data_IF_808750155101
#
_entry.id   IF_808750155101
#
_cell.length_a   1.000
_cell.length_b   1.000
_cell.length_c   1.000
_cell.angle_alpha   90.00
_cell.angle_beta   90.00
_cell.angle_gamma   90.00
#
_symmetry.space_group_name_H-M   'P 1'
#
loop_
_entity.id
_entity.type
_entity.pdbx_description
1 polymer ?
#
# COMPACT_ATOMS: atom_id res chain seq x y z
N UNK A 1 6.12 0.73 11.50
CA UNK A 1 7.40 0.32 10.97
C UNK A 1 8.51 -0.63 11.53
N UNK A 2 8.76 -0.73 12.52
CA UNK A 2 9.41 -1.97 12.61
C UNK A 2 8.97 -3.36 13.07
N UNK A 3 7.84 -3.31 13.47
CA UNK A 3 6.86 -4.81 12.98
C UNK A 3 6.76 -5.55 11.80
N UNK A 4 6.79 -4.57 10.37
CA UNK A 4 7.08 -4.86 8.99
C UNK A 4 8.34 -5.07 8.84
N UNK A 5 9.18 -4.36 9.32
CA UNK A 5 10.37 -4.59 9.15
C UNK A 5 11.00 -6.65 9.93
N UNK A 6 10.25 -6.45 10.87
CA UNK A 6 10.62 -8.26 11.69
C UNK A 6 9.92 -9.17 10.66
N UNK A 7 8.71 -8.41 10.47
CA UNK A 7 7.60 -9.24 9.69
C UNK A 7 8.43 -9.87 8.23
N UNK A 8 9.00 -8.77 7.51
CA UNK A 8 9.40 -9.09 5.89
C UNK A 8 10.59 -9.58 5.97
N UNK A 9 11.41 -9.71 7.50
CA UNK A 9 12.64 -10.09 7.59
C UNK A 9 12.36 -11.48 7.78
N UNK A 10 11.54 -12.10 8.77
CA UNK A 10 11.59 -13.39 8.97
C UNK A 10 10.54 -14.04 7.83
N UNK A 11 9.94 -13.79 7.11
CA UNK A 11 9.44 -14.28 5.48
C UNK A 11 10.04 -14.39 5.09
N UNK A 12 11.21 -13.27 4.34
CA UNK A 12 12.38 -13.49 3.49
C UNK A 12 13.98 -14.81 3.91
N UNK A 13 13.60 -14.94 5.45
CA UNK A 13 14.46 -16.03 6.25
C UNK A 13 13.39 -17.18 6.25
N UNK A 14 11.87 -17.51 5.94
CA UNK A 14 11.22 -18.55 5.69
C UNK A 14 11.16 -19.11 4.73
N UNK A 15 11.42 -18.24 4.05
CA UNK A 15 11.38 -18.67 2.16
C UNK A 15 12.70 -19.51 2.08
N UNK A 16 14.02 -18.31 2.17
CA UNK A 16 15.20 -18.96 2.54
C UNK A 16 15.62 -20.56 2.82
N UNK A 17 14.78 -20.74 3.88
CA UNK A 17 14.87 -21.78 4.59
C UNK A 17 13.85 -22.96 4.08
N UNK A 18 12.77 -22.71 3.15
CA UNK A 18 11.56 -23.45 2.69
C UNK A 18 12.78 -24.10 1.36
N UNK A 19 13.51 -22.83 0.50
CA UNK A 19 14.36 -23.53 -1.11
C UNK A 19 15.68 -24.37 0.33
N UNK A 20 16.39 -24.12 0.91
CA UNK A 20 17.43 -24.99 1.56
C UNK A 20 16.70 -26.57 1.83
N UNK A 21 15.32 -26.86 2.86
CA UNK A 21 15.38 -27.73 3.08
C UNK A 21 14.59 -28.67 2.33
N UNK A 22 13.78 -27.69 0.59
CA UNK A 22 13.31 -28.86 -0.25
C UNK A 22 14.49 -29.24 -1.07
N UNK A 23 15.51 -28.38 -1.23
CA UNK A 23 16.77 -28.36 -1.82
C UNK A 23 17.75 -29.58 -1.39
N UNK A 24 17.58 -29.41 -0.14
CA UNK A 24 18.30 -30.12 0.61
C UNK A 24 17.55 -31.57 0.43
N UNK A 25 16.55 -31.86 0.89
CA UNK A 25 15.91 -33.35 0.97
C UNK A 25 15.73 -34.09 -0.66
N UNK A 26 15.69 -32.97 -1.70
CA UNK A 26 15.68 -33.92 -3.00
C UNK A 26 17.57 -34.19 -3.38
N UNK A 27 18.05 -33.41 -2.57
CA UNK A 27 19.66 -33.79 -3.06
C UNK A 27 19.78 -35.17 -2.12
N UNK A 28 19.41 -35.28 -1.14
CA UNK A 28 19.82 -36.50 -0.16
C UNK A 28 18.37 -37.50 -0.92
N UNK A 29 17.69 -37.26 -1.19
CA UNK A 29 16.50 -38.45 -2.03
C UNK A 29 17.28 -38.83 -3.27
N UNK A 30 17.78 -38.10 -4.20
CA UNK A 30 17.96 -37.88 -5.37
C UNK A 30 19.99 -38.14 -6.19
N UNK A 31 20.60 -37.54 -5.16
CA UNK A 31 21.57 -37.31 -5.86
C UNK A 31 22.74 -38.28 -6.00
N UNK A 32 23.10 -38.39 -6.96
CA UNK A 32 24.45 -40.24 -7.15
C UNK A 32 25.48 -39.96 -5.97
N UNK A 33 26.32 -38.75 -5.94
CA UNK A 33 27.78 -38.45 -5.25
C UNK A 33 27.63 -38.51 -3.56
N UNK A 34 28.39 -39.26 -3.17
CA UNK A 34 28.64 -38.64 -1.79
C UNK A 34 28.74 -37.16 -1.49
N UNK A 35 29.17 -36.26 -2.44
CA UNK A 35 29.63 -34.96 -2.18
C UNK A 35 28.41 -34.55 -2.21
N UNK A 36 27.06 -34.35 -3.32
CA UNK A 36 25.66 -34.20 -3.26
C UNK A 36 24.92 -34.20 -2.17
N UNK A 37 25.35 -35.71 -1.41
CA UNK A 37 24.46 -35.78 -0.07
C UNK A 37 25.19 -34.81 1.43
N UNK A 38 26.76 -34.77 1.19
CA UNK A 38 27.30 -34.00 2.06
C UNK A 38 26.38 -32.39 2.46
N UNK A 39 26.70 -31.76 0.68
CA UNK A 39 25.72 -30.71 0.44
C UNK A 39 24.26 -30.41 1.47
N UNK A 40 23.39 -31.85 0.96
CA UNK A 40 22.36 -31.83 1.00
C UNK A 40 21.82 -31.47 2.19
N UNK A 41 22.48 -32.15 3.29
CA UNK A 41 22.45 -32.08 4.98
C UNK A 41 22.84 -31.12 5.60
N UNK A 42 23.75 -30.48 4.63
CA UNK A 42 24.15 -29.10 5.33
C UNK A 42 22.82 -28.25 4.77
N UNK A 43 22.10 -27.79 3.80
CA UNK A 43 21.27 -27.34 2.96
C UNK A 43 19.45 -27.60 3.96
N UNK A 44 19.41 -28.64 4.01
CA UNK A 44 18.08 -29.45 5.18
C UNK A 44 18.56 -28.91 6.36
N UNK A 45 19.78 -29.56 7.56
CA UNK A 45 19.62 -28.60 8.49
C UNK A 45 19.90 -27.00 8.73
N UNK A 46 21.12 -26.46 7.93
CA UNK A 46 20.46 -25.09 8.23
C UNK A 46 19.09 -24.46 7.99
N UNK A 47 18.28 -24.91 6.96
CA UNK A 47 17.24 -24.47 6.71
C UNK A 47 16.34 -25.06 8.03
N UNK A 48 16.43 -25.84 8.49
CA UNK A 48 15.68 -26.36 9.66
C UNK A 48 15.78 -25.03 10.69
N UNK A 49 17.05 -24.96 11.03
CA UNK A 49 17.65 -23.93 12.15
C UNK A 49 16.99 -22.68 11.85
N UNK A 50 17.21 -21.93 10.28
CA UNK A 50 17.05 -20.62 10.08
C UNK A 50 15.09 -20.75 9.97
N UNK A 51 14.63 -22.18 9.58
CA UNK A 51 13.32 -21.60 9.56
C UNK A 51 12.97 -21.89 11.21
N UNK A 52 13.35 -22.50 11.82
CA UNK A 52 13.04 -22.29 13.46
C UNK A 52 13.38 -20.93 14.56
N UNK A 53 14.44 -19.90 14.16
CA UNK A 53 14.55 -18.60 14.35
C UNK A 53 13.53 -17.76 13.82
N UNK A 54 12.68 -17.92 12.42
CA UNK A 54 12.36 -17.10 11.57
C UNK A 54 11.08 -17.22 12.14
N UNK A 55 10.11 -18.41 12.72
CA UNK A 55 8.82 -18.38 13.36
C UNK A 55 8.50 -18.33 14.77
N UNK A 56 9.67 -18.53 15.47
CA UNK A 56 10.40 -18.07 16.85
C UNK A 56 10.25 -16.00 16.93
N UNK A 57 10.95 -15.85 15.78
CA UNK A 57 10.83 -13.91 16.02
C UNK A 57 9.66 -13.55 15.80
N UNK A 58 9.02 -14.52 14.47
CA UNK A 58 7.33 -14.14 14.13
C UNK A 58 6.71 -14.06 15.37
N UNK A 59 6.58 -15.32 15.91
CA UNK A 59 5.85 -15.65 17.33
C UNK A 59 5.81 -14.22 18.40
N UNK A 60 7.43 -14.22 18.67
CA UNK A 60 7.50 -13.09 19.79
C UNK A 60 7.42 -11.99 19.55
N UNK A 61 7.07 -11.09 18.15
CA UNK A 61 7.22 -10.08 17.44
C UNK A 61 5.39 -9.61 17.80
N UNK A 62 4.70 -10.90 17.58
CA UNK A 62 3.45 -10.44 17.01
C UNK A 62 2.83 -10.14 18.60
N UNK A 63 3.23 -11.50 19.25
CA UNK A 63 3.22 -11.02 20.90
C UNK A 63 3.20 -9.96 21.28
N UNK A 64 4.52 -8.99 20.99
CA UNK A 64 4.78 -7.61 21.82
C UNK A 64 3.92 -6.57 20.91
N UNK A 65 3.46 -7.05 19.96
CA UNK A 65 2.64 -6.06 18.56
C UNK A 65 1.19 -6.43 19.58
N UNK A 66 0.68 -7.27 19.75
CA UNK A 66 -0.87 -7.74 20.47
C UNK A 66 -0.82 -7.18 22.13
N UNK A 67 0.31 -6.77 22.76
CA UNK A 67 0.10 -6.21 23.48
C UNK A 67 0.34 -4.91 23.83
N UNK A 68 -0.05 -4.24 22.55
CA UNK A 68 -0.02 -2.61 22.72
C UNK A 68 1.14 -1.51 22.81
N UNK A 69 2.93 -2.90 22.77
CA UNK A 69 3.59 -1.56 22.78
C UNK A 69 3.88 -1.30 21.14
N UNK A 70 3.28 0.47 21.60
CA UNK A 70 3.78 1.32 20.47
C UNK A 70 4.37 2.44 21.38
N UNK A 71 4.74 3.44 20.48
CA UNK A 71 5.36 4.79 20.35
C UNK A 71 7.05 4.75 20.20
N UNK A 72 7.58 6.20 20.23
CA UNK A 72 9.14 6.25 19.79
C UNK A 72 10.22 5.04 20.41
N UNK A 73 9.79 5.33 21.91
CA UNK A 73 11.13 4.81 22.70
C UNK A 73 10.79 3.11 22.74
N UNK A 74 9.67 2.31 21.98
CA UNK A 74 9.49 0.85 21.80
C UNK A 74 10.38 0.90 20.72
N UNK A 75 10.07 1.79 19.57
CA UNK A 75 10.59 1.44 18.29
C UNK A 75 12.07 1.42 18.97
N UNK A 76 12.72 2.67 19.34
CA UNK A 76 14.06 2.56 19.26
C UNK A 76 14.97 1.62 20.51
N UNK A 77 13.95 0.88 20.90
CA UNK A 77 14.92 -0.01 22.07
C UNK A 77 14.08 -1.73 20.98
N UNK A 78 13.73 -1.55 19.91
CA UNK A 78 13.39 -2.81 19.25
C UNK A 78 14.82 -2.59 18.15
N UNK A 79 14.23 -1.82 17.19
CA UNK A 79 15.50 -1.62 16.01
C UNK A 79 17.07 -1.33 16.35
N UNK A 80 17.00 -1.04 18.16
CA UNK A 80 18.56 -1.05 18.61
C UNK A 80 18.87 -2.79 19.10
N UNK A 81 17.71 -3.52 19.68
CA UNK A 81 17.99 -4.57 19.53
C UNK A 81 18.32 -5.64 18.56
N UNK A 82 16.99 -5.36 17.80
CA UNK A 82 17.17 -5.96 16.17
C UNK A 82 18.86 -5.90 15.33
N UNK A 83 19.00 -4.67 15.33
CA UNK A 83 20.53 -4.30 14.67
C UNK A 83 21.51 -4.97 15.61
N UNK A 84 21.45 -4.58 17.03
CA UNK A 84 22.50 -5.89 17.76
C UNK A 84 22.37 -7.44 17.32
N UNK A 85 21.35 -8.01 17.10
CA UNK A 85 21.45 -9.19 16.70
C UNK A 85 21.67 -9.50 15.34
N UNK A 86 21.78 -8.59 14.11
CA UNK A 86 22.08 -8.68 13.04
C UNK A 86 23.52 -8.80 12.97
N UNK A 87 24.06 -7.99 13.48
CA UNK A 87 25.29 -7.24 13.45
C UNK A 87 26.42 -8.95 14.19
N UNK A 88 25.80 -9.28 15.64
CA UNK A 88 26.49 -10.43 15.94
C UNK A 88 26.13 -11.58 15.02
N UNK A 89 25.14 -11.92 14.31
CA UNK A 89 24.80 -13.29 13.00
C UNK A 89 25.74 -12.92 11.90
N UNK A 90 26.51 -11.41 11.65
CA UNK A 90 27.00 -10.94 10.52
C UNK A 90 28.33 -11.80 10.95
N UNK A 91 28.55 -11.30 12.33
CA UNK A 91 29.83 -11.68 12.50
C UNK A 91 30.10 -13.73 12.72
N UNK A 92 29.40 -14.29 13.15
CA UNK A 92 28.61 -15.72 13.79
C UNK A 92 28.76 -16.41 12.33
N UNK A 93 28.20 -15.54 10.61
CA UNK A 93 28.75 -15.82 9.64
C UNK A 93 29.67 -15.84 9.22
N UNK A 94 30.74 -15.11 9.04
CA UNK A 94 32.30 -14.96 8.78
C UNK A 94 32.84 -16.15 9.50
N UNK A 95 32.33 -16.63 10.81
CA UNK A 95 32.98 -18.05 11.32
C UNK A 95 32.60 -19.61 10.92
N UNK A 96 31.38 -19.24 10.76
CA UNK A 96 30.67 -20.67 9.34
C UNK A 96 31.30 -20.85 8.69
N UNK A 97 31.52 -19.64 7.93
CA UNK A 97 32.23 -19.72 6.71
C UNK A 97 33.48 -20.21 6.53
N UNK A 98 34.47 -19.91 7.97
CA UNK A 98 35.34 -19.93 7.91
C UNK A 98 36.08 -21.62 8.47
N UNK A 99 34.99 -22.05 9.54
CA UNK A 99 34.78 -23.62 9.48
C UNK A 99 34.38 -24.32 8.62
N UNK A 100 33.65 -23.42 7.40
CA UNK A 100 33.59 -24.79 6.51
C UNK A 100 34.64 -24.41 5.40
N UNK A 101 35.39 -23.95 5.27
CA UNK A 101 36.61 -23.33 4.79
C UNK A 101 37.75 -24.44 5.35
N UNK A 102 37.61 -24.51 6.81
CA UNK A 102 38.59 -25.34 7.34
C UNK A 102 38.33 -27.23 7.05
N UNK A 103 37.01 -27.45 7.12
CA UNK A 103 36.25 -28.69 7.06
C UNK A 103 36.74 -29.02 5.27
N UNK A 104 36.80 -28.00 4.33
CA UNK A 104 37.20 -28.04 2.69
C UNK A 104 39.07 -28.54 3.58
N UNK A 105 39.45 -28.04 3.69
CA UNK A 105 40.78 -28.39 3.18
C UNK A 105 41.90 -29.48 4.27
N UNK A 106 40.87 -29.76 5.34
CA UNK A 106 41.07 -30.89 6.27
C UNK A 106 40.28 -32.20 5.92
N UNK A 107 39.19 -32.59 6.24
CA UNK A 107 38.18 -34.03 6.39
C UNK A 107 37.87 -33.89 4.86
N UNK A 108 38.03 -32.76 4.28
CA UNK A 108 37.67 -32.31 2.42
C UNK A 108 38.09 -32.83 1.73
N UNK A 109 39.59 -33.02 1.88
CA UNK A 109 40.48 -33.55 0.73
C UNK A 109 40.66 -34.87 0.27
N UNK A 110 39.90 -35.47 2.02
CA UNK A 110 40.20 -37.05 1.38
C UNK A 110 38.78 -38.01 1.63
N UNK A 111 37.32 -37.06 1.95
CA UNK A 111 36.45 -37.28 1.77
C UNK A 111 35.23 -36.45 1.48
N UNK A 112 34.64 -36.86 -0.04
CA UNK A 112 33.54 -36.26 -0.64
C UNK A 112 32.58 -35.76 0.23
N UNK A 113 31.72 -36.37 1.08
CA UNK A 113 30.64 -36.37 1.86
C UNK A 113 31.31 -34.94 2.53
N UNK A 114 32.30 -34.86 3.11
CA UNK A 114 32.64 -33.59 3.90
C UNK A 114 33.26 -32.35 3.25
N UNK A 115 33.80 -32.70 2.09
CA UNK A 115 33.89 -31.53 1.10
C UNK A 115 32.68 -31.46 0.63
N UNK A 116 31.37 -32.36 0.39
CA UNK A 116 30.06 -31.50 0.00
C UNK A 116 29.66 -30.55 1.41
N UNK A 117 29.83 -31.33 2.42
CA UNK A 117 29.82 -30.44 3.40
C UNK A 117 30.06 -29.26 3.73
N UNK A 118 31.35 -29.15 3.62
CA UNK A 118 32.39 -28.00 3.70
C UNK A 118 31.67 -26.56 2.93
N UNK A 119 31.19 -27.06 1.26
CA UNK A 119 30.59 -25.59 0.76
C UNK A 119 29.30 -25.73 0.89
N UNK A 120 28.28 -26.70 1.62
CA UNK A 120 27.25 -26.31 2.21
C UNK A 120 27.18 -25.17 3.47
N UNK A 121 27.99 -25.86 4.20
CA UNK A 121 28.01 -24.51 5.32
C UNK A 121 28.97 -23.02 4.52
N UNK A 122 29.52 -23.09 3.56
CA UNK A 122 30.41 -21.97 3.01
C UNK A 122 28.95 -20.95 1.85
N UNK A 123 28.28 -21.89 1.27
CA UNK A 123 27.14 -21.85 0.75
C UNK A 123 26.02 -20.69 1.93
N UNK A 124 25.52 -21.43 2.59
CA UNK A 124 24.84 -21.15 3.85
C UNK A 124 25.17 -19.79 4.81
N UNK A 125 26.71 -20.01 5.34
CA UNK A 125 27.25 -19.00 5.85
C UNK A 125 27.15 -17.64 5.35
N UNK A 126 27.62 -17.66 3.85
CA UNK A 126 27.82 -16.72 2.95
C UNK A 126 26.25 -16.14 2.30
N UNK A 127 25.10 -17.08 2.43
CA UNK A 127 23.92 -16.67 1.95
C UNK A 127 23.95 -15.33 3.41
N UNK A 128 23.82 -16.04 4.45
CA UNK A 128 23.62 -15.60 5.70
C UNK A 128 24.43 -14.71 6.22
N UNK A 129 25.65 -14.24 5.84
CA UNK A 129 26.44 -13.37 6.02
C UNK A 129 25.78 -12.19 5.10
N UNK A 130 25.73 -12.06 3.81
CA UNK A 130 24.76 -10.82 2.85
C UNK A 130 23.57 -10.66 3.70
N UNK A 131 22.59 -11.65 3.76
CA UNK A 131 21.33 -11.23 4.17
C UNK A 131 21.13 -10.68 5.59
N UNK A 132 22.44 -10.53 6.69
CA UNK A 132 22.11 -10.31 8.07
C UNK A 132 22.77 -8.91 8.06
N UNK A 133 23.87 -8.35 6.89
CA UNK A 133 24.97 -7.55 6.84
C UNK A 133 23.83 -6.42 6.36
N UNK A 134 22.92 -6.86 5.28
CA UNK A 134 22.03 -6.13 4.57
C UNK A 134 21.25 -5.39 5.25
N UNK A 135 20.55 -6.47 6.06
CA UNK A 135 19.43 -6.29 7.13
C UNK A 135 19.37 -5.29 7.99
N UNK A 136 21.04 -5.37 8.83
CA UNK A 136 21.74 -4.55 9.75
C UNK A 136 21.90 -3.43 9.02
N UNK A 137 22.34 -3.02 8.34
CA UNK A 137 22.56 -1.59 7.60
C UNK A 137 20.74 -0.90 7.53
N UNK A 138 19.92 -1.73 6.95
CA UNK A 138 18.46 -1.62 6.82
C UNK A 138 17.86 -1.25 7.94
N UNK A 139 17.73 -1.38 8.79
CA UNK A 139 17.42 -1.71 10.28
C UNK A 139 16.60 0.21 10.11
N UNK A 140 15.64 0.60 10.44
CA UNK A 140 15.26 1.82 10.49
C UNK A 140 16.11 2.40 11.79
N UNK A 141 16.47 3.66 11.75
CA UNK A 141 17.56 4.69 12.13
C UNK A 141 16.75 5.52 13.23
N UNK A 142 14.89 5.70 12.31
CA UNK A 142 13.67 6.40 13.03
C UNK A 142 12.93 5.99 12.86
N UNK A 143 11.74 5.83 13.41
CA UNK A 143 10.34 5.30 13.14
C UNK A 143 9.93 6.74 11.93
N UNK A 144 9.55 5.83 11.10
CA UNK A 144 9.05 6.96 9.50
C UNK A 144 7.83 7.16 10.04
N UNK A 145 7.35 8.01 11.21
CA UNK A 145 6.41 9.21 11.39
C UNK A 145 6.67 10.03 10.09
N UNK A 146 5.98 9.75 8.83
CA UNK A 146 5.37 10.34 8.10
C UNK A 146 5.23 11.98 8.85
N UNK A 147 6.17 12.60 8.84
CA UNK A 147 6.07 13.74 9.99
C UNK A 147 4.49 14.22 10.09
N UNK A 148 3.74 14.22 11.37
CA UNK A 148 2.44 14.97 10.82
C UNK A 148 2.59 15.50 10.50
N UNK A 149 2.18 16.29 9.20
CA UNK A 149 2.19 17.31 8.27
C UNK A 149 1.05 17.99 9.19
N UNK A 150 1.18 18.72 10.49
CA UNK A 150 -0.11 20.14 10.34
C UNK A 150 -0.71 20.61 9.56
N UNK A 151 -0.71 20.32 7.62
CA UNK A 151 -1.75 20.76 7.19
C UNK A 151 -2.41 19.75 7.25
N UNK A 152 -2.41 18.53 7.50
CA UNK A 152 -3.23 17.77 7.60
C UNK A 152 -4.73 17.26 8.35
N UNK A 153 -4.56 18.88 9.55
CA UNK A 153 -5.00 18.40 10.68
C UNK A 153 -6.16 19.87 10.91
N UNK A 154 -6.09 20.53 9.28
CA UNK A 154 -7.34 20.90 9.44
C UNK A 154 -8.80 20.35 8.97
N UNK A 155 -9.57 21.32 9.75
CA UNK A 155 -10.79 20.76 9.19
C UNK A 155 -11.57 20.62 8.20
N UNK A 156 -10.76 21.02 6.71
CA UNK A 156 -10.69 20.81 5.46
C UNK A 156 -10.65 19.54 5.28
N UNK A 157 -10.09 18.83 6.09
CA UNK A 157 -9.39 17.09 5.40
C UNK A 157 -10.31 16.18 6.25
N UNK A 158 -11.12 17.26 7.32
CA UNK A 158 -11.55 15.61 7.93
C UNK A 158 -12.27 15.03 6.80
N UNK A 159 -13.67 14.13 7.56
CA UNK A 159 -14.48 13.56 6.98
C UNK A 159 -16.35 14.76 7.36
N UNK A 160 -16.87 14.81 6.05
CA UNK A 160 -17.86 15.69 6.04
C UNK A 160 -18.72 14.76 5.64
N UNK A 161 -20.31 16.04 5.79
CA UNK A 161 -21.57 15.24 5.31
C UNK A 161 -22.08 16.92 4.56
N UNK A 162 -22.82 16.80 3.00
CA UNK A 162 -23.65 17.84 2.71
C UNK A 162 -24.48 17.98 2.84
N UNK A 163 -25.89 17.78 3.45
CA UNK A 163 -27.09 17.37 3.52
C UNK A 163 -27.95 17.62 2.52
N UNK A 164 -28.58 17.33 1.49
CA UNK A 164 -29.81 17.75 0.17
C UNK A 164 -30.09 18.58 1.15
N UNK A 165 -30.91 19.95 0.74
CA UNK A 165 -31.51 20.92 0.99
C UNK A 165 -31.07 22.23 2.17
N UNK A 166 -29.87 21.37 2.61
CA UNK A 166 -29.41 22.63 3.71
C UNK A 166 -28.60 23.54 2.47
N UNK A 167 -28.32 25.14 2.93
CA UNK A 167 -27.74 25.94 2.64
C UNK A 167 -25.85 25.84 2.77
N UNK A 168 -24.81 25.75 1.67
CA UNK A 168 -23.97 26.13 2.14
C UNK A 168 -22.93 26.82 2.90
N UNK A 169 -23.22 26.73 4.57
CA UNK A 169 -22.55 27.36 5.08
C UNK A 169 -20.87 27.15 5.36
N UNK A 170 -20.09 28.04 5.20
CA UNK A 170 -19.27 28.03 4.99
C UNK A 170 -18.30 28.52 6.77
N UNK A 171 -18.10 26.76 7.19
CA UNK A 171 -17.17 27.45 8.12
C UNK A 171 -17.55 26.54 9.32
N UNK A 172 -18.83 25.55 9.35
CA UNK A 172 -18.49 24.25 10.97
C UNK A 172 -18.39 23.16 10.35
N UNK A 173 -17.85 22.73 11.16
CA UNK A 173 -17.26 21.36 11.29
C UNK A 173 -18.14 20.40 11.79
N UNK A 174 -18.64 19.05 11.17
CA UNK A 174 -19.25 17.94 11.95
C UNK A 174 -20.05 18.12 13.01
N UNK A 175 -21.17 18.24 12.67
CA UNK A 175 -22.16 17.74 13.32
C UNK A 175 -22.49 16.00 12.85
N UNK A 176 -21.75 15.33 13.71
CA UNK A 176 -22.22 14.14 14.53
C UNK A 176 -23.45 14.11 15.15
N UNK A 177 -24.61 13.34 14.32
CA UNK A 177 -25.70 12.90 15.06
C UNK A 177 -27.04 13.36 14.90
N UNK A 178 -27.50 14.48 13.68
CA UNK A 178 -28.79 14.45 13.62
C UNK A 178 -28.88 13.96 12.32
N UNK A 179 -29.83 12.65 12.19
CA UNK A 179 -30.73 12.22 11.53
C UNK A 179 -31.72 13.33 10.59
N UNK A 180 -31.62 14.18 9.41
CA UNK A 180 -32.71 14.75 8.95
C UNK A 180 -33.35 14.31 8.24
N UNK A 181 -34.47 13.48 8.11
CA UNK A 181 -34.52 12.98 6.65
C UNK A 181 -34.06 11.85 5.83
N UNK A 182 -34.01 10.81 6.38
CA UNK A 182 -33.90 9.79 5.45
C UNK A 182 -35.00 9.95 4.35
N UNK A 183 -34.08 8.86 3.44
CA UNK A 183 -34.92 8.65 2.12
C UNK A 183 -34.59 9.64 0.48
N UNK A 184 -33.74 10.59 0.39
CA UNK A 184 -33.36 11.06 -0.62
C UNK A 184 -32.03 10.33 -1.56
N UNK A 185 -31.51 10.70 -2.49
CA UNK A 185 -30.61 10.67 -3.53
C UNK A 185 -29.22 10.53 -2.48
N UNK A 186 -28.36 10.12 -2.39
CA UNK A 186 -27.44 10.52 -1.93
C UNK A 186 -25.86 9.33 -2.41
N UNK A 187 -24.47 10.70 -2.68
CA UNK A 187 -23.55 9.86 -2.99
C UNK A 187 -22.84 9.70 -1.83
N UNK A 188 -21.81 8.73 -2.16
CA UNK A 188 -20.73 8.58 -1.10
C UNK A 188 -19.49 8.78 -1.66
N UNK A 189 -18.77 9.56 -1.72
CA UNK A 189 -17.55 10.02 -2.44
C UNK A 189 -16.22 9.77 -1.40
N UNK A 190 -15.13 8.80 -1.99
CA UNK A 190 -14.17 8.35 -1.83
C UNK A 190 -12.67 8.94 -2.74
N UNK A 191 -12.33 9.33 -1.69
CA UNK A 191 -10.50 10.03 -2.19
C UNK A 191 -9.62 9.39 -2.78
N UNK A 192 -8.55 9.84 -3.12
CA UNK A 192 -7.35 8.64 -3.61
C UNK A 192 -6.40 8.49 -2.88
N UNK A 193 -5.05 8.04 -3.31
CA UNK A 193 -4.22 7.91 -2.39
C UNK A 193 -3.22 9.03 -1.94
N UNK A 194 -3.07 9.25 -0.92
CA UNK A 194 -2.30 10.59 -0.39
C UNK A 194 -3.18 11.71 -0.08
N UNK A 195 -4.37 11.58 -0.44
CA UNK A 195 -5.27 12.89 -0.30
C UNK A 195 -6.39 12.60 0.63
N UNK A 196 -7.11 13.50 1.28
CA UNK A 196 -8.30 13.73 2.13
C UNK A 196 -9.78 13.97 1.18
N UNK A 197 -10.49 13.83 2.57
CA UNK A 197 -12.07 14.28 1.73
C UNK A 197 -11.64 15.63 1.04
N UNK A 198 -10.62 16.91 1.64
CA UNK A 198 -10.74 18.20 0.65
C UNK A 198 -10.34 17.93 -0.62
N UNK A 199 -10.06 17.12 -1.09
CA UNK A 199 -10.03 16.74 -2.83
C UNK A 199 -11.41 16.90 -3.36
N UNK A 200 -12.08 16.03 -2.62
CA UNK A 200 -13.47 15.69 -3.00
C UNK A 200 -14.86 16.48 -3.17
N UNK A 201 -13.92 17.62 -2.59
CA UNK A 201 -15.44 18.72 -1.76
C UNK A 201 -15.62 19.14 -2.84
N UNK A 202 -14.78 19.96 -3.85
CA UNK A 202 -15.93 20.68 -5.10
C UNK A 202 -16.57 19.63 -5.63
N UNK A 203 -16.60 18.39 -6.16
CA UNK A 203 -17.39 17.18 -6.43
C UNK A 203 -18.56 17.00 -5.66
N UNK A 204 -18.24 16.79 -4.38
CA UNK A 204 -19.36 16.78 -3.47
C UNK A 204 -20.30 18.04 -3.58
N UNK A 205 -19.79 19.04 -3.44
CA UNK A 205 -20.46 20.35 -3.58
C UNK A 205 -21.53 20.72 -4.94
N UNK A 206 -21.22 19.97 -6.16
CA UNK A 206 -21.33 19.98 -7.32
C UNK A 206 -22.97 18.82 -7.17
N UNK A 207 -22.55 17.76 -6.53
CA UNK A 207 -23.45 17.17 -6.09
C UNK A 207 -24.90 17.77 -5.43
N UNK A 208 -24.40 18.44 -4.28
CA UNK A 208 -25.19 18.97 -3.31
C UNK A 208 -25.86 20.08 -4.24
N UNK A 209 -25.13 20.87 -5.06
CA UNK A 209 -26.23 21.74 -5.76
C UNK A 209 -27.28 20.78 -6.42
N UNK A 210 -27.20 20.38 -6.80
CA UNK A 210 -28.30 19.20 -7.63
C UNK A 210 -29.10 18.32 -6.77
N UNK A 211 -29.07 18.55 -5.36
CA UNK A 211 -29.98 18.05 -4.33
C UNK A 211 -29.31 16.55 -4.19
N UNK A 212 -28.15 16.41 -4.16
CA UNK A 212 -27.77 14.50 -3.75
C UNK A 212 -27.18 15.43 -2.20
N UNK A 213 -27.15 14.55 -1.07
CA UNK A 213 -26.76 14.41 0.20
C UNK A 213 -25.16 13.40 -0.46
N UNK A 214 -24.24 14.42 0.12
CA UNK A 214 -22.75 14.15 -0.48
C UNK A 214 -21.80 13.41 1.04
N UNK A 215 -21.51 12.47 0.73
CA UNK A 215 -20.52 11.57 2.07
C UNK A 215 -19.87 11.46 1.39
N UNK A 216 -18.87 12.34 2.70
CA UNK A 216 -17.04 12.05 2.11
C UNK A 216 -16.04 11.64 3.37
N UNK A 217 -16.22 10.15 3.37
CA UNK A 217 -15.60 9.27 4.59
C UNK A 217 -13.83 9.92 4.48
N UNK A 218 -12.96 10.18 5.78
CA UNK A 218 -11.70 9.93 5.55
C UNK A 218 -11.37 8.40 6.13
N UNK A 219 -10.52 8.07 4.82
CA UNK A 219 -9.93 6.94 4.95
C UNK A 219 -8.92 6.48 6.41
N UNK A 220 -8.87 5.62 6.76
CA UNK A 220 -8.05 5.18 7.85
C UNK A 220 -6.70 4.97 7.40
N UNK A 221 -5.48 5.76 8.22
CA UNK A 221 -4.41 6.29 8.07
C UNK A 221 -4.24 7.38 6.67
N UNK A 222 -4.96 8.14 6.71
CA UNK A 222 -4.86 9.47 5.43
C UNK A 222 -5.38 10.51 6.82
N UNK A 223 -5.19 11.64 6.08
CA UNK A 223 -5.53 13.22 6.92
C UNK A 223 -4.83 13.31 8.08
N UNK A 224 -5.10 13.86 9.24
CA UNK A 224 -4.34 13.79 10.96
C UNK A 224 -3.98 12.28 10.99
N UNK A 225 -4.38 11.19 10.56
CA UNK A 225 -3.61 9.76 11.24
C UNK A 225 -2.84 9.22 10.13
N UNK A 226 -1.83 10.23 9.36
CA UNK A 226 -1.29 9.59 8.02
C UNK A 226 0.12 9.07 8.90
N UNK A 227 0.09 9.26 10.14
CA UNK A 227 1.34 8.91 10.49
C UNK A 227 1.36 7.11 11.11
N UNK A 228 0.02 6.81 10.58
CA UNK A 228 -0.38 5.47 10.95
C UNK A 228 -0.78 4.80 9.81
N UNK A 229 -0.30 5.40 8.64
CA UNK A 229 -0.36 4.83 6.80
C UNK A 229 0.11 3.59 6.27
N UNK A 230 1.17 3.50 7.44
CA UNK A 230 2.33 2.10 7.05
C UNK A 230 1.82 1.06 8.08
N UNK A 231 0.65 1.64 9.17
CA UNK A 231 0.53 0.17 9.40
C UNK A 231 -0.99 -0.16 8.73
N UNK A 232 -1.43 0.21 7.97
CA UNK A 232 -2.86 0.41 7.70
C UNK A 232 -2.74 -1.24 6.66
N UNK A 233 -3.79 -1.78 6.68
CA UNK A 233 -4.39 -2.50 5.54
C UNK A 233 -5.31 -2.41 4.60
N UNK A 234 -5.14 -3.30 3.48
CA UNK A 234 -6.45 -2.72 2.18
C UNK A 234 -7.82 -3.06 2.85
N UNK A 235 -7.82 -3.84 3.74
CA UNK A 235 -8.85 -4.65 4.26
C UNK A 235 -9.60 -3.45 5.08
N UNK A 236 -9.18 -2.44 5.70
CA UNK A 236 -9.49 -1.42 6.72
C UNK A 236 -10.00 -0.24 5.69
N UNK A 237 -8.98 -0.06 4.43
CA UNK A 237 -10.03 1.02 3.62
C UNK A 237 -11.12 0.61 2.95
N UNK A 238 -11.31 -0.60 2.73
CA UNK A 238 -12.60 -1.46 2.01
C UNK A 238 -13.65 -1.38 3.16
N UNK A 239 -12.91 -2.03 4.42
CA UNK A 239 -14.18 -1.86 5.65
C UNK A 239 -15.05 -0.25 5.69
N UNK A 240 -14.15 0.70 5.62
CA UNK A 240 -14.37 2.11 5.78
C UNK A 240 -15.21 3.03 4.55
N UNK A 241 -15.34 2.48 3.73
CA UNK A 241 -16.20 2.87 2.40
C UNK A 241 -17.51 1.67 2.70
N UNK A 242 -16.93 0.36 2.66
CA UNK A 242 -18.59 -0.10 3.13
C UNK A 242 -19.13 -0.18 4.16
N UNK A 243 -18.59 0.83 5.11
CA UNK A 243 -18.98 0.84 5.99
C UNK A 243 -20.02 2.25 6.07
N UNK A 244 -19.65 3.12 5.51
CA UNK A 244 -19.86 4.33 5.24
C UNK A 244 -21.76 4.04 3.79
N UNK A 245 -21.21 3.45 3.40
CA UNK A 245 -22.15 2.87 2.05
C UNK A 245 -23.23 2.41 2.54
N UNK A 246 -23.03 1.47 3.82
CA UNK A 246 -24.46 0.34 4.33
C UNK A 246 -24.59 1.49 5.20
N UNK A 247 -24.06 2.51 6.02
CA UNK A 247 -24.96 3.49 6.69
C UNK A 247 -25.87 4.73 6.01
N UNK A 248 -25.69 4.76 4.76
CA UNK A 248 -26.45 5.48 3.58
C UNK A 248 -27.96 4.88 3.44
N UNK A 249 -27.53 3.39 3.09
CA UNK A 249 -28.57 2.66 2.53
C UNK A 249 -29.64 1.98 3.62
N UNK A 250 -29.06 2.10 4.79
CA UNK A 250 -29.38 2.01 6.46
C UNK A 250 -30.63 3.31 6.48
N UNK A 251 -29.69 4.55 6.35
CA UNK A 251 -30.43 5.68 6.52
C UNK A 251 -31.53 5.73 5.43
N UNK A 252 -31.96 5.01 4.46
CA UNK A 252 -33.22 5.08 3.30
C UNK A 252 -32.56 6.03 2.22
N UNK A 253 -31.49 6.35 1.68
CA UNK A 253 -31.20 7.06 1.08
C UNK A 253 -31.34 5.94 -0.75
N UNK A 254 -31.67 7.00 -1.51
CA UNK A 254 -31.64 6.02 -2.84
C UNK A 254 -32.55 7.20 -4.11
N UNK A 255 -32.07 7.14 -5.65
CA UNK A 255 -30.72 6.60 -5.34
C UNK A 255 -29.37 6.59 -4.66
N UNK A 256 -28.60 5.76 -4.40
CA UNK A 256 -26.91 5.57 -3.95
C UNK A 256 -26.30 5.50 -4.95
N UNK A 257 -25.42 6.93 -5.33
CA UNK A 257 -24.23 6.98 -6.20
C UNK A 257 -22.60 6.52 -5.52
N UNK A 258 -22.06 5.75 -6.04
CA UNK A 258 -20.51 5.39 -5.20
C UNK A 258 -19.81 6.22 -6.33
N UNK A 259 -19.08 6.79 -6.06
CA UNK A 259 -17.81 7.94 -6.33
C UNK A 259 -16.50 7.73 -6.09
N UNK A 260 -15.56 7.56 -6.50
CA UNK A 260 -14.22 7.51 -6.22
C UNK A 260 -13.40 7.69 -6.71
N UNK A 261 -12.28 8.25 -6.40
CA UNK A 261 -11.17 9.04 -7.61
C UNK A 261 -9.95 7.93 -7.19
N UNK A 262 -8.89 8.10 -8.48
CA UNK A 262 -7.78 6.79 -7.74
C UNK A 262 -8.16 5.73 -7.36
N UNK A 263 -6.93 5.83 -6.31
CA UNK A 263 -7.03 4.70 -5.09
C UNK A 263 -9.03 4.41 -4.49
N UNK A 264 -9.21 5.73 -4.65
CA UNK A 264 -10.70 5.72 -3.91
C UNK A 264 -11.49 4.90 -5.29
N UNK A 265 -11.55 5.23 -6.23
CA UNK A 265 -12.07 4.87 -7.41
C UNK A 265 -12.02 3.01 -7.84
N UNK A 266 -10.65 2.62 -7.33
CA UNK A 266 -10.28 1.17 -7.17
C UNK A 266 -11.35 0.38 -5.99
N UNK A 267 -11.29 1.42 -4.34
CA UNK A 267 -12.19 0.67 -3.55
C UNK A 267 -13.12 0.40 -3.55
N UNK A 268 -13.97 2.13 -4.64
CA UNK A 268 -15.38 1.91 -5.16
C UNK A 268 -15.95 0.69 -5.58
N UNK A 269 -15.24 0.23 -7.11
CA UNK A 269 -15.36 -0.83 -7.94
C UNK A 269 -15.54 -2.37 -7.04
N UNK A 270 -14.56 -2.28 -5.91
CA UNK A 270 -14.13 -3.61 -5.23
C UNK A 270 -15.56 -2.99 -4.17
N UNK A 271 -15.93 -2.52 -3.73
CA UNK A 271 -16.86 -1.94 -2.67
C UNK A 271 -18.43 -2.40 -3.18
N UNK A 272 -18.62 -2.20 -4.46
CA UNK A 272 -19.76 -2.26 -5.22
C UNK A 272 -20.66 -3.27 -4.92
N UNK A 273 -20.47 -4.61 -4.82
CA UNK A 273 -20.79 -5.98 -4.57
C UNK A 273 -21.67 -5.49 -2.83
N UNK A 274 -20.56 -5.08 -1.84
CA UNK A 274 -21.11 -5.33 -0.42
C UNK A 274 -22.11 -4.15 -0.10
N UNK A 275 -22.14 -2.33 -1.01
CA UNK A 275 -23.03 -1.56 -0.80
C UNK A 275 -23.88 -1.78 -1.33
N UNK A 276 -23.99 -2.27 -2.87
CA UNK A 276 -25.33 -2.42 -3.78
C UNK A 276 -25.56 -0.56 -4.11
N UNK A 277 -24.87 0.10 -4.68
CA UNK A 277 -25.24 1.43 -5.10
C UNK A 277 -26.28 0.91 -6.68
N UNK A 278 -26.63 2.39 -6.76
CA UNK A 278 -27.44 2.31 -7.59
C UNK A 278 -26.77 2.80 -9.54
N UNK A 279 -25.53 3.44 -9.17
CA UNK A 279 -24.87 3.52 -10.27
C UNK A 279 -23.32 3.61 -8.77
N UNK A 280 -21.88 4.02 -10.39
CA UNK A 280 -20.76 3.97 -9.81
C UNK A 280 -20.31 4.96 -10.80
N UNK A 281 -19.12 5.76 -10.03
CA UNK A 281 -18.29 6.81 -11.00
C UNK A 281 -16.53 6.59 -10.58
N UNK A 282 -16.06 6.39 -11.78
CA UNK A 282 -14.87 5.81 -11.03
C UNK A 282 -13.81 7.06 -12.01
N UNK A 283 -13.30 7.80 -11.28
CA UNK A 283 -12.35 9.22 -11.74
C UNK A 283 -10.55 8.86 -11.92
N UNK A 284 -10.11 8.39 -12.73
CA UNK A 284 -8.87 7.98 -13.22
C UNK A 284 -8.66 6.45 -11.97
N UNK A 285 -9.18 5.71 -12.51
CA UNK A 285 -9.42 4.22 -11.82
C UNK A 285 -7.71 3.97 -11.94
N UNK A 286 -6.99 4.02 -10.20
CA UNK A 286 -5.65 3.43 -10.64
C UNK A 286 -6.00 1.83 -9.72
N UNK A 287 -4.72 1.26 -10.45
CA UNK A 287 -4.72 -0.27 -10.83
C UNK A 287 -2.85 -0.49 -10.64
N UNK A 288 -2.21 -1.32 -10.02
CA UNK A 288 -1.20 -1.69 -10.88
C UNK A 288 -1.01 -3.01 -11.66
N UNK A 289 0.12 -2.25 -12.81
CA UNK A 289 -0.01 -3.46 -14.17
C UNK A 289 0.60 -4.05 -13.36
N UNK A 290 0.79 -5.50 -13.28
CA UNK A 290 1.84 -6.47 -13.35
C UNK A 290 2.20 -6.58 -14.81
N UNK A 291 3.78 -7.09 -14.37
CA UNK A 291 4.27 -7.83 -15.99
C UNK A 291 4.08 -9.25 -15.48
N UNK A 292 4.11 -10.22 -16.46
CA UNK A 292 3.94 -11.79 -16.08
C UNK A 292 5.24 -11.88 -15.47
N UNK A 293 6.44 -11.59 -15.73
CA UNK A 293 7.86 -11.84 -14.96
C UNK A 293 7.68 -10.92 -13.88
N UNK A 294 7.94 -10.34 -13.38
CA UNK A 294 7.26 -9.64 -12.06
C UNK A 294 7.71 -10.33 -10.97
N UNK A 295 6.29 -11.34 -10.45
CA UNK A 295 6.65 -12.34 -9.78
C UNK A 295 7.67 -12.74 -9.69
N UNK A 296 8.17 -13.44 -10.51
CA UNK A 296 9.58 -14.25 -10.48
C UNK A 296 10.61 -13.41 -10.41
N UNK A 297 10.74 -12.44 -10.56
CA UNK A 297 11.99 -11.48 -10.31
C UNK A 297 12.14 -10.99 -8.73
N UNK A 298 10.76 -10.69 -7.99
CA UNK A 298 10.19 -10.23 -6.93
C UNK A 298 10.84 -11.55 -6.32
N UNK A 299 10.43 -12.45 -6.40
CA UNK A 299 10.94 -13.43 -5.77
C UNK A 299 12.41 -13.79 -5.50
N UNK A 300 13.05 -13.54 -6.50
CA UNK A 300 14.88 -13.56 -6.26
C UNK A 300 15.55 -12.84 -5.65
N UNK A 301 14.67 -11.17 -6.29
CA UNK A 301 15.61 -9.87 -5.73
C UNK A 301 14.76 -9.45 -4.61
N UNK A 302 13.91 -9.64 -4.28
CA UNK A 302 13.01 -9.18 -3.21
C UNK A 302 13.68 -9.45 -1.82
N UNK A 303 14.53 -10.38 -1.37
CA UNK A 303 15.23 -10.67 -0.16
C UNK A 303 16.54 -9.66 -0.49
N UNK A 304 17.41 -9.22 -1.37
CA UNK A 304 18.05 -8.13 -1.40
C UNK A 304 17.48 -6.72 -1.95
N UNK A 305 16.14 -6.28 -1.83
CA UNK A 305 15.14 -5.00 -1.73
C UNK A 305 15.77 -4.12 -0.81
N UNK A 306 15.52 -2.73 -0.46
CA UNK A 306 15.63 -2.38 0.74
C UNK A 306 14.07 -2.42 0.68
N UNK A 307 13.96 -2.23 2.18
CA UNK A 307 12.44 -2.41 2.93
C UNK A 307 11.32 -1.11 2.76
N UNK A 308 12.18 -0.03 1.67
CA UNK A 308 11.20 0.46 1.66
C UNK A 308 12.07 1.78 0.72
N UNK A 309 11.76 2.60 -0.20
CA UNK A 309 12.29 3.14 -0.94
C UNK A 309 11.77 4.69 -0.59
N UNK A 310 12.94 5.97 -1.11
CA UNK A 310 12.78 7.08 -0.68
C UNK A 310 12.47 8.08 -2.42
N UNK A 311 11.45 8.26 -2.22
CA UNK A 311 11.19 9.01 -3.89
C UNK A 311 11.79 10.66 -3.81
N UNK A 312 11.91 10.94 -2.93
CA UNK A 312 12.54 12.76 -2.87
C UNK A 312 13.30 12.62 -2.47
N UNK A 313 14.55 11.62 -1.94
CA UNK A 313 15.52 11.54 -1.69
C UNK A 313 16.48 12.62 -2.22
N UNK A 314 16.45 12.92 -3.56
CA UNK A 314 17.53 13.67 -4.54
C UNK A 314 16.16 14.44 -5.05
N UNK A 315 15.41 15.06 -4.71
CA UNK A 315 14.31 15.96 -5.01
C UNK A 315 15.15 17.27 -5.17
N UNK A 316 14.87 18.00 -6.23
CA UNK A 316 15.02 19.47 -6.25
C UNK A 316 13.84 20.01 -6.01
N UNK A 317 14.00 20.82 -4.98
CA UNK A 317 12.62 21.35 -4.25
C UNK A 317 12.39 23.16 -4.68
N UNK A 318 13.25 23.36 -5.64
CA UNK A 318 13.23 24.73 -6.47
C UNK A 318 12.51 24.16 -7.62
N UNK A 319 12.59 23.12 -8.39
CA UNK A 319 12.22 22.80 -9.22
C UNK A 319 10.68 23.21 -9.43
N UNK A 320 10.26 24.20 -10.23
CA UNK A 320 8.69 24.50 -10.25
C UNK A 320 7.92 23.62 -10.72
N UNK A 321 8.09 22.99 -11.91
CA UNK A 321 7.21 21.44 -11.30
C UNK A 321 7.01 20.02 -10.73
N UNK A 322 8.08 20.01 -9.46
CA UNK A 322 8.07 19.47 -8.70
C UNK A 322 6.78 20.50 -7.53
N UNK A 323 7.07 21.32 -7.62
CA UNK A 323 6.44 22.37 -6.25
C UNK A 323 4.87 22.21 -7.10
N UNK A 324 4.73 22.64 -7.77
CA UNK A 324 3.23 22.61 -8.28
C UNK A 324 2.77 21.07 -8.42
N UNK A 325 3.23 20.20 -8.27
CA UNK A 325 2.93 18.99 -8.28
C UNK A 325 2.32 18.45 -6.86
N UNK A 326 3.77 18.85 -5.79
CA UNK A 326 3.71 18.92 -4.71
C UNK A 326 2.65 19.70 -4.01
N UNK A 327 2.26 20.93 -4.16
CA UNK A 327 1.33 21.98 -4.13
C UNK A 327 -0.06 21.33 -4.12
N UNK A 328 -0.32 20.76 -5.33
CA UNK A 328 -1.86 20.04 -5.34
C UNK A 328 -2.22 19.35 -4.82
N UNK A 329 -1.30 17.85 -4.04
CA UNK A 329 -1.29 16.84 -3.15
C UNK A 329 -1.07 17.17 -1.90
N UNK A 330 -0.43 18.82 -1.38
CA UNK A 330 -0.57 18.94 0.08
C UNK A 330 -0.53 20.39 -0.05
N UNK A 331 -1.41 20.93 -0.17
CA UNK A 331 -2.34 22.68 -0.38
C UNK A 331 -1.25 22.83 1.61
N UNK A 332 -0.98 24.38 1.78
CA UNK A 332 0.03 24.56 2.51
C UNK A 332 1.32 24.32 2.96
N UNK A 333 1.61 23.23 2.02
CA UNK A 333 3.50 22.72 2.57
C UNK A 333 4.32 23.77 2.53
N UNK A 334 4.91 24.31 3.24
CA UNK A 334 5.92 25.23 2.91
C UNK A 334 7.32 24.66 2.50
N UNK A 335 7.29 24.62 1.05
CA UNK A 335 8.09 23.80 0.65
C UNK A 335 9.96 24.62 0.53
N UNK A 336 9.78 25.64 1.19
CA UNK A 336 10.94 26.80 1.18
C UNK A 336 11.53 26.49 2.65
N UNK A 337 10.86 25.67 3.49
CA UNK A 337 11.40 25.62 4.81
C UNK A 337 12.14 24.49 5.27
N UNK A 338 13.41 24.70 5.29
CA UNK A 338 14.59 23.27 5.37
C UNK A 338 14.44 22.28 6.31
N UNK A 339 13.47 22.21 6.96
CA UNK A 339 13.13 20.98 8.38
C UNK A 339 12.01 20.29 7.33
N UNK A 340 11.14 21.26 6.67
CA UNK A 340 9.91 20.16 5.41
C UNK A 340 10.46 19.87 4.47
N UNK A 341 12.13 20.49 3.75
CA UNK A 341 12.47 19.71 2.60
C UNK A 341 13.62 18.26 3.36
N UNK A 342 13.96 18.77 4.71
CA UNK A 342 14.24 17.19 5.47
C UNK A 342 13.69 16.49 5.64
N UNK A 343 12.34 16.90 6.26
CA UNK A 343 11.38 15.50 6.21
C UNK A 343 10.97 15.11 5.49
N UNK A 344 10.90 16.09 4.16
CA UNK A 344 10.40 15.46 2.69
C UNK A 344 11.38 14.34 1.90
N UNK A 345 12.53 14.50 1.94
CA UNK A 345 13.97 13.39 1.70
C UNK A 345 13.92 12.07 1.82
N UNK A 346 13.70 12.41 3.96
CA UNK A 346 13.49 11.33 4.71
C UNK A 346 12.38 10.50 4.48
N UNK A 347 11.20 11.17 3.65
CA UNK A 347 9.79 10.11 3.66
C UNK A 347 10.37 8.82 2.99
N UNK A 348 10.22 8.06 3.39
CA UNK A 348 9.98 6.44 3.09
C UNK A 348 8.58 6.07 3.17
N UNK A 349 8.86 5.45 1.79
CA UNK A 349 7.56 4.35 1.28
C UNK A 349 7.74 3.31 1.35
N UNK A 350 7.43 2.33 2.54
CA UNK A 350 7.71 0.71 2.73
C UNK A 350 7.13 0.29 1.56
N UNK A 351 7.57 -0.73 1.18
CA UNK A 351 7.31 -1.71 0.27
C UNK A 351 5.93 -2.36 1.04
N UNK A 352 5.68 -2.75 1.84
CA UNK A 352 4.21 -3.19 2.12
C UNK A 352 3.23 -2.96 2.29
N UNK A 353 3.23 -1.16 2.00
CA UNK A 353 2.48 -0.21 1.67
C UNK A 353 2.15 -0.57 -0.01
N UNK A 354 3.19 -0.63 -0.77
CA UNK A 354 3.19 -0.93 -2.32
C UNK A 354 2.40 -2.23 -2.65
N UNK A 355 3.08 -3.36 -1.56
CA UNK A 355 1.83 -4.28 -1.38
C UNK A 355 0.67 -4.43 -1.21
N UNK A 356 0.10 -4.14 -0.42
CA UNK A 356 -1.33 -3.28 0.31
C UNK A 356 -2.13 -2.64 -1.16
N UNK A 357 -1.60 -1.90 -1.98
CA UNK A 357 -1.91 -1.26 -3.23
C UNK A 357 -1.93 -2.46 -4.35
N UNK A 358 -1.26 -3.02 -4.47
CA UNK A 358 -1.49 -4.52 -5.38
C UNK A 358 -2.25 -5.08 -5.10
N UNK A 359 -2.68 -5.47 -3.90
CA UNK A 359 -3.28 -6.48 -3.23
C UNK A 359 -4.35 -5.81 -3.60
N UNK A 360 -4.79 -4.80 -3.30
CA UNK A 360 -6.21 -4.34 -3.53
C UNK A 360 -6.64 -4.52 -5.12
N UNK A 361 -5.46 -3.59 -5.63
CA UNK A 361 -5.37 -3.67 -7.51
C UNK A 361 -5.73 -5.23 -8.02
N UNK A 362 -5.04 -6.08 -7.47
CA UNK A 362 -5.36 -7.27 -8.11
C UNK A 362 -7.03 -7.88 -7.63
N UNK A 363 -7.63 -7.79 -6.57
CA UNK A 363 -8.82 -7.58 -5.99
C UNK A 363 -9.81 -7.02 -6.57
N UNK A 364 -9.56 -5.83 -7.04
CA UNK A 364 -10.83 -4.67 -8.06
C UNK A 364 -10.78 -5.44 -8.94
N UNK A 365 -9.52 -5.71 -9.36
CA UNK A 365 -9.62 -6.59 -11.14
C UNK A 365 -9.91 -7.55 -11.44
N UNK A 366 -10.49 -8.56 -10.45
CA UNK A 366 -11.02 -9.72 -9.87
C UNK A 366 -12.47 -9.25 -9.67
N UNK A 367 -13.15 -8.29 -9.21
CA UNK A 367 -14.31 -8.06 -8.67
C UNK A 367 -14.90 -7.03 -9.86
N UNK A 368 -14.18 -6.17 -10.88
CA UNK A 368 -14.85 -5.28 -12.16
C UNK A 368 -15.93 -6.45 -12.76
N UNK A 369 -15.61 -7.93 -13.33
CA UNK A 369 -16.63 -8.33 -14.52
C UNK A 369 -18.08 -8.13 -13.42
N UNK A 370 -17.94 -8.52 -12.28
CA UNK A 370 -19.16 -8.96 -11.36
C UNK A 370 -19.72 -7.57 -11.21
N UNK A 371 -19.68 -6.53 -11.34
CA UNK A 371 -20.42 -4.95 -11.51
C UNK A 371 -21.32 -4.80 -12.33
N UNK A 372 -22.58 -4.78 -12.01
CA UNK A 372 -23.58 -5.09 -12.86
C UNK A 372 -24.72 -4.29 -12.39
N UNK A 373 -24.13 -2.79 -11.88
CA UNK A 373 -24.70 -1.10 -12.03
C UNK A 373 -24.10 -0.34 -12.69
N UNK A 374 -25.09 0.56 -13.59
CA UNK A 374 -24.22 1.85 -14.64
C UNK A 374 -23.11 1.95 -14.04
N UNK A 375 -22.48 2.43 -14.41
CA UNK A 375 -20.64 2.86 -14.51
C UNK A 375 -20.39 3.62 -15.16
N UNK A 376 -19.80 4.90 -15.06
CA UNK A 376 -18.87 6.16 -15.75
C UNK A 376 -17.85 6.33 -15.07
N UNK A 377 -16.80 6.11 -15.84
CA UNK A 377 -15.32 6.33 -16.01
C UNK A 377 -15.05 7.78 -16.62
N UNK A 378 -14.35 8.59 -15.83
CA UNK A 378 -14.10 9.82 -16.30
C UNK A 378 -12.11 9.63 -16.32
N UNK A 379 -11.55 9.77 -17.13
CA UNK A 379 -10.48 9.85 -17.38
C UNK A 379 -9.28 11.17 -17.79
N UNK A 380 -8.43 11.41 -17.27
CA UNK A 380 -7.58 12.72 -18.43
C UNK A 380 -6.70 12.43 -19.05
N UNK A 381 -7.05 12.42 -20.32
CA UNK A 381 -6.08 12.53 -21.39
C UNK A 381 -4.60 12.65 -21.46
N UNK A 382 -4.14 13.71 -20.91
CA UNK A 382 -2.65 13.32 -20.12
C UNK A 382 -1.83 13.13 -18.78
N UNK A 383 -2.85 11.76 -18.23
CA UNK A 383 -2.77 11.69 -16.89
C UNK A 383 -1.15 11.13 -16.88
N UNK A 384 -0.57 11.47 -16.11
CA UNK A 384 0.82 11.22 -16.09
C UNK A 384 0.87 10.04 -14.63
N UNK A 385 0.20 10.24 -14.17
CA UNK A 385 -0.15 8.61 -12.60
C UNK A 385 -1.15 7.64 -13.60
N UNK A 386 -1.91 7.67 -13.79
CA UNK A 386 -2.54 6.43 -13.99
C UNK A 386 -3.18 6.84 -16.10
N UNK A 387 -2.06 6.44 -17.05
CA UNK A 387 -2.51 6.38 -18.00
C UNK A 387 -3.83 6.16 -18.83
N UNK A 388 -4.44 6.84 -19.58
CA UNK A 388 -5.64 6.70 -20.13
C UNK A 388 -5.92 5.48 -20.87
N UNK A 389 -4.90 4.65 -21.51
CA UNK A 389 -4.50 2.95 -21.96
C UNK A 389 -4.70 2.07 -21.30
N UNK A 390 -4.46 2.77 -19.53
CA UNK A 390 -4.27 1.46 -18.75
C UNK A 390 -6.15 1.49 -18.00
N UNK A 391 -6.63 2.95 -18.11
CA UNK A 391 -8.23 2.93 -17.95
C UNK A 391 -8.54 2.00 -19.01
N UNK A 392 -8.43 2.41 -20.30
CA UNK A 392 -8.87 1.47 -21.53
C UNK A 392 -8.61 0.13 -21.41
N UNK A 393 -7.62 0.23 -20.95
CA UNK A 393 -7.59 -2.07 -20.13
C UNK A 393 -8.63 -2.22 -19.23
N UNK A 394 -9.04 -1.49 -17.85
CA UNK A 394 -9.78 -1.87 -17.50
C UNK A 394 -11.05 -1.95 -18.15
N UNK A 395 -11.35 -1.36 -18.81
CA UNK A 395 -13.11 -0.79 -19.28
C UNK A 395 -13.19 -2.13 -19.86
N UNK A 396 -12.30 -3.18 -20.72
CA UNK A 396 -12.41 -4.53 -21.21
C UNK A 396 -13.05 -5.61 -20.15
N UNK A 397 -12.58 -4.80 -19.12
CA UNK A 397 -13.25 -5.88 -18.17
C UNK A 397 -14.64 -5.84 -17.55
N UNK A 398 -15.08 -4.90 -17.56
CA UNK A 398 -16.36 -4.92 -17.14
C UNK A 398 -17.57 -5.91 -18.44
N UNK A 399 -18.36 -6.58 -17.98
CA UNK A 399 -19.16 -7.46 -18.28
C UNK A 399 -20.32 -6.66 -19.28
N UNK A 400 -20.91 -5.78 -18.47
CA UNK A 400 -21.71 -4.79 -18.31
C UNK A 400 -21.88 -3.76 -19.54
N UNK A 401 -22.64 -2.88 -19.56
CA UNK A 401 -22.07 -1.51 -20.35
C UNK A 401 -21.34 -0.21 -19.27
N UNK A 402 -20.79 -0.15 -20.03
CA UNK A 402 -19.98 2.00 -19.40
C UNK A 402 -20.07 2.73 -19.94
N UNK A 403 -19.71 3.50 -19.47
CA UNK A 403 -20.21 5.10 -20.17
C UNK A 403 -18.40 5.42 -19.77
N UNK A 404 -17.79 6.25 -20.62
CA UNK A 404 -16.06 6.54 -20.73
C UNK A 404 -16.00 7.93 -21.56
N UNK A 405 -15.78 9.02 -20.49
CA UNK A 405 -15.25 10.26 -20.79
C UNK A 405 -14.18 10.21 -20.27
N UNK A 406 -13.46 10.97 -21.28
CA UNK A 406 -11.88 11.56 -21.64
C UNK A 406 -11.78 13.13 -21.55
N UNK A 407 -11.32 13.32 -20.80
CA UNK A 407 -11.17 14.84 -20.35
C UNK A 407 -9.63 15.73 -20.76
N UNK A 408 -9.34 16.70 -21.00
CA UNK A 408 -7.46 17.06 -21.47
C UNK A 408 -7.21 17.93 -20.15
N UNK A 409 -6.98 16.63 -19.21
CA UNK A 409 -6.39 17.02 -17.86
C UNK A 409 -5.33 16.20 -17.67
N UNK A 410 -4.40 16.34 -16.40
CA UNK A 410 -3.58 15.53 -15.64
C UNK A 410 -4.25 14.83 -15.10
N UNK A 411 -3.77 14.13 -13.72
CA UNK A 411 -4.27 13.28 -12.97
C UNK A 411 -5.34 13.93 -11.62
N UNK A 412 -5.27 15.13 -11.65
CA UNK A 412 -5.92 16.36 -11.16
C UNK A 412 -7.37 16.32 -11.39
N UNK A 413 -8.67 15.38 -12.15
CA UNK A 413 -9.78 15.40 -12.13
C UNK A 413 -11.21 16.50 -10.98
N UNK A 414 -10.44 16.76 -10.09
CA UNK A 414 -11.43 16.91 -8.66
C UNK A 414 -11.45 18.13 -8.27
N UNK A 415 -10.82 18.70 -8.72
CA UNK A 415 -10.38 20.33 -8.53
C UNK A 415 -11.01 21.06 -9.29
N UNK A 416 -11.45 22.17 -8.64
CA UNK A 416 -12.44 23.26 -9.55
C UNK A 416 -11.62 24.31 -10.25
N UNK A 417 -10.51 24.18 -9.59
CA UNK A 417 -9.23 25.10 -10.31
C UNK A 417 -8.28 24.50 -11.66
N UNK A 418 -8.88 23.19 -12.16
CA UNK A 418 -8.46 22.56 -13.19
C UNK A 418 -9.61 22.98 -14.31
N UNK A 419 -8.86 23.50 -15.42
CA UNK A 419 -9.41 23.76 -16.69
C UNK A 419 -10.57 23.17 -17.39
N UNK A 420 -10.14 21.59 -17.11
CA UNK A 420 -10.91 20.34 -17.47
C UNK A 420 -12.36 20.70 -16.58
N UNK A 421 -12.04 21.16 -15.58
CA UNK A 421 -13.35 20.68 -14.20
C UNK A 421 -14.59 20.79 -15.14
N UNK A 422 -14.55 21.55 -15.46
CA UNK A 422 -16.17 21.79 -15.99
C UNK A 422 -16.98 20.80 -17.05
N UNK A 423 -15.91 20.38 -17.51
CA UNK A 423 -16.19 19.30 -18.25
C UNK A 423 -16.51 17.89 -17.56
N UNK A 424 -15.62 17.39 -16.31
CA UNK A 424 -15.87 16.56 -15.22
C UNK A 424 -16.82 16.76 -14.69
N UNK A 425 -17.21 18.23 -13.68
CA UNK A 425 -18.25 18.21 -13.74
C UNK A 425 -19.87 17.68 -14.23
N UNK A 426 -19.77 18.49 -15.37
CA UNK A 426 -21.12 18.21 -16.80
C UNK A 426 -21.33 16.88 -16.76
N UNK A 427 -20.33 15.71 -17.15
CA UNK A 427 -19.96 14.37 -16.97
C UNK A 427 -20.91 13.55 -15.71
N UNK A 428 -20.14 14.18 -14.67
CA UNK A 428 -20.89 13.21 -13.16
C UNK A 428 -22.05 13.76 -13.21
N UNK A 429 -22.40 15.20 -13.29
CA UNK A 429 -24.11 15.48 -12.89
C UNK A 429 -24.95 14.97 -13.38
N UNK A 430 -24.56 15.03 -15.39
CA UNK A 430 -25.51 14.39 -15.83
C UNK A 430 -25.68 12.76 -15.71
N UNK A 431 -24.87 12.11 -15.49
CA UNK A 431 -24.84 11.12 -14.81
C UNK A 431 -25.65 10.44 -13.59
N UNK A 432 -25.45 11.55 -12.67
CA UNK A 432 -26.08 11.14 -11.59
C UNK A 432 -27.60 11.47 -11.66
N UNK A 433 -27.76 12.41 -12.66
CA UNK A 433 -29.21 12.74 -13.08
C UNK A 433 -29.79 11.62 -13.84
N UNK A 434 -29.28 10.93 -14.57
CA UNK A 434 -29.88 10.02 -15.08
C UNK A 434 -30.59 8.94 -14.55
N UNK A 435 -30.09 8.57 -13.33
CA UNK A 435 -30.15 7.21 -12.03
C UNK A 435 -30.82 7.68 -11.53
N UNK A 436 -31.63 9.27 -11.38
CA UNK A 436 -32.79 9.58 -10.56
C UNK A 436 -34.34 8.98 -11.03
N UNK A 437 -34.84 8.31 -10.69
CA UNK A 437 -36.29 8.18 -10.55
C UNK A 437 -37.22 9.53 -10.99
N UNK A 438 -37.51 9.46 -12.50
CA UNK A 438 -38.60 10.36 -13.48
C UNK A 438 -39.62 10.39 -12.32
#
# INVERSE_FOLDING_TARGET
MIWDFQDTLSRRLLLWSGLSILGGALLLAFAPSPWWRGFGVQALAWGAIDAAIALFGQRAALGRRASGARGPEVFHREARNLRRLLWINTGLDVLYMAGGLVLLQTLGAQNEFAAGSGWGIVLQGGFLFVFDLLHALAVPRRDAVLPAFEIFSGPEHAAFRLNAGEGLHSGEGLHSGQSVNGGGPAALLVHGFGGTPAEMRDLAEALHRHGWTAEVPLLPGFGADIATLTERQQGEWLAAVEAAGRELAVAGHRPLLLVGYSLGASLSLLAARAVRPDALIALAPFWWQERWWTPIVEFFVRPFLPIGFRPLRKADFTDPRLRQGMVKFMPGLDLDDPATQAAMRDFQVPLGLIDQVRGLSRRMLAAVPGVDVPVLVVQGARDSVVRAEQTRRLLQRFANGHSYVEVDADHDLTLAENPAWPAVEAAVVKFAESIRPS
#
